data_IF_687294626006
#
_entry.id   IF_687294626006
#
_cell.length_a   1.000
_cell.length_b   1.000
_cell.length_c   1.000
_cell.angle_alpha   90.00
_cell.angle_beta   90.00
_cell.angle_gamma   90.00
#
_symmetry.space_group_name_H-M   'P 1'
#
loop_
_entity.id
_entity.type
_entity.pdbx_description
1 polymer ?
#
# COMPACT_ATOMS: atom_id res chain seq x y z
N UNK A 1 -3.58 6.28 -9.83
CA UNK A 1 -4.40 4.71 -9.41
C UNK A 1 -5.29 5.21 -8.46
N UNK A 2 -6.66 4.15 -8.59
CA UNK A 2 -7.14 4.24 -7.23
C UNK A 2 -7.05 3.21 -6.80
N UNK A 3 -7.54 3.70 -5.14
CA UNK A 3 -6.78 3.18 -4.23
C UNK A 3 -7.98 3.12 -2.89
N UNK A 4 -7.94 1.99 -1.97
CA UNK A 4 -8.21 2.31 -0.71
C UNK A 4 -7.36 1.78 0.20
N UNK A 5 -7.82 1.53 1.81
CA UNK A 5 -7.41 1.53 2.75
C UNK A 5 -7.78 0.54 3.38
N UNK A 6 -6.88 -0.74 4.07
CA UNK A 6 -7.07 -1.70 4.90
C UNK A 6 -6.16 -1.67 6.09
N UNK A 7 -6.45 -2.18 7.19
CA UNK A 7 -5.55 -2.27 8.50
C UNK A 7 -4.84 -4.12 8.31
N UNK A 8 -3.98 -3.84 8.56
CA UNK A 8 -2.38 -4.76 8.98
C UNK A 8 -3.31 -5.91 9.37
N UNK A 9 -3.93 -5.84 10.64
CA UNK A 9 -4.85 -7.00 10.88
C UNK A 9 -5.74 -7.38 10.38
N UNK A 10 -6.28 -6.60 9.37
CA UNK A 10 -7.58 -7.64 8.43
C UNK A 10 -7.10 -8.62 7.70
N UNK A 11 -8.29 -9.38 7.41
CA UNK A 11 -8.18 -10.96 6.34
C UNK A 11 -7.62 -10.61 5.33
N UNK A 12 -7.58 -11.60 4.79
CA UNK A 12 -6.78 -11.62 3.21
C UNK A 12 -8.39 -11.76 2.61
N UNK A 13 -9.43 -12.32 2.86
CA UNK A 13 -10.56 -12.12 2.19
C UNK A 13 -11.72 -11.06 2.38
N UNK A 14 -10.99 -9.83 2.88
CA UNK A 14 -11.87 -8.80 3.05
C UNK A 14 -10.85 -7.78 2.33
N UNK A 15 -9.28 -7.74 2.26
CA UNK A 15 -8.75 -7.51 0.97
C UNK A 15 -8.74 -7.45 0.00
N UNK A 16 -9.43 -8.77 -0.63
CA UNK A 16 -9.98 -9.49 -1.97
C UNK A 16 -11.18 -8.67 -2.42
N UNK A 17 -12.42 -8.51 -1.23
CA UNK A 17 -13.54 -7.32 -1.68
C UNK A 17 -13.01 -5.97 -1.77
N UNK A 18 -12.53 -5.69 -1.28
CA UNK A 18 -12.10 -4.20 -1.41
C UNK A 18 -11.30 -3.97 -3.29
N UNK A 19 -10.59 -4.68 -3.09
CA UNK A 19 -9.86 -4.68 -4.39
C UNK A 19 -10.27 -5.11 -5.81
N UNK A 20 -12.14 -5.63 -5.77
CA UNK A 20 -12.41 -5.49 -6.46
C UNK A 20 -12.92 -4.51 -6.87
N UNK A 21 -13.01 -2.94 -6.34
CA UNK A 21 -13.39 -1.97 -6.10
C UNK A 21 -11.96 -0.78 -6.66
N UNK A 22 -10.88 -1.07 -6.41
CA UNK A 22 -9.82 -0.27 -6.82
C UNK A 22 -8.24 -1.22 -7.56
N UNK A 23 -7.23 -0.25 -7.56
CA UNK A 23 -6.48 -0.78 -8.35
C UNK A 23 -5.42 -1.59 -7.25
N UNK A 24 -5.63 -0.85 -6.17
CA UNK A 24 -4.62 -0.98 -4.87
C UNK A 24 -4.79 -0.76 -3.45
N UNK A 25 -4.28 -1.90 -2.52
CA UNK A 25 -4.85 -1.60 -1.18
C UNK A 25 -3.80 -0.84 -0.23
N UNK A 26 -3.72 0.02 0.50
CA UNK A 26 -2.85 0.64 1.15
C UNK A 26 -2.87 0.21 2.78
N UNK A 27 -1.96 -0.28 3.12
CA UNK A 27 -2.02 -1.19 4.46
C UNK A 27 -1.49 -0.56 5.46
N UNK A 28 -2.21 -0.43 6.31
CA UNK A 28 -2.12 0.83 8.05
C UNK A 28 -1.58 -0.04 9.05
N UNK A 29 -0.46 0.23 9.39
CA UNK A 29 0.05 -0.73 10.71
C UNK A 29 -0.80 0.16 11.85
N UNK A 30 -0.29 0.09 13.04
CA UNK A 30 -0.54 0.28 14.33
C UNK A 30 -0.53 2.23 13.99
N UNK A 31 0.30 3.09 13.81
CA UNK A 31 0.49 3.96 13.40
C UNK A 31 0.86 4.38 12.54
N UNK A 32 1.56 3.94 11.26
CA UNK A 32 1.72 4.58 9.86
C UNK A 32 1.59 3.55 8.88
N UNK A 33 1.35 3.84 7.41
CA UNK A 33 1.68 3.12 6.28
C UNK A 33 2.83 2.22 6.12
N UNK A 34 2.24 0.52 6.09
CA UNK A 34 3.52 -0.28 6.33
C UNK A 34 3.77 -0.56 4.92
N UNK A 35 3.01 -0.52 3.91
CA UNK A 35 2.87 -1.34 2.55
C UNK A 35 1.81 -1.29 1.97
N UNK A 36 1.59 -1.91 0.74
CA UNK A 36 0.50 -1.46 0.22
C UNK A 36 0.05 -3.15 -0.83
N UNK A 37 -0.94 -3.48 -0.72
CA UNK A 37 -1.71 -5.19 -1.30
C UNK A 37 -1.95 -5.30 -2.95
N UNK A 38 -1.41 -5.79 -4.22
CA UNK A 38 -2.20 -5.52 -5.33
C UNK A 38 -2.53 -6.92 -5.34
N UNK A 39 -3.53 -7.27 -6.61
CA UNK A 39 -3.91 -8.74 -7.21
C UNK A 39 -3.26 -9.55 -6.67
N UNK A 40 -1.51 -9.10 -6.86
CA UNK A 40 -0.29 -10.25 -6.89
C UNK A 40 -0.44 -10.81 -5.62
N UNK A 41 -0.36 -10.22 -4.75
CA UNK A 41 -0.13 -10.54 -3.16
C UNK A 41 -1.46 -11.37 -2.61
N UNK A 42 -2.57 -11.10 -2.89
CA UNK A 42 -3.99 -11.74 -2.75
C UNK A 42 -3.60 -13.55 -2.67
N UNK A 43 -2.49 -13.93 -3.70
CA UNK A 43 -2.42 -15.65 -3.62
C UNK A 43 -1.69 -15.81 -2.49
N UNK A 44 -1.14 -15.03 -1.27
CA UNK A 44 -0.79 -15.75 -0.28
C UNK A 44 -1.31 -16.00 0.80
N UNK A 45 -0.36 -16.44 2.06
CA UNK A 45 -1.43 -16.78 2.81
C UNK A 45 -1.16 -15.68 4.37
N UNK A 46 -1.78 -15.35 5.43
CA UNK A 46 -1.49 -14.51 6.76
C UNK A 46 -2.41 -13.44 6.65
N UNK A 47 -1.85 -12.39 7.22
CA UNK A 47 -2.67 -11.04 7.65
C UNK A 47 -2.95 -10.16 6.31
N UNK A 48 -3.09 -8.99 6.16
CA UNK A 48 -3.05 -7.96 5.32
C UNK A 48 -1.52 -7.63 5.45
N UNK A 49 -0.92 -7.29 6.16
CA UNK A 49 0.08 -6.68 7.54
C UNK A 49 0.95 -7.46 6.23
N UNK A 50 0.99 -9.30 6.47
CA UNK A 50 1.92 -10.41 6.30
C UNK A 50 2.18 -10.28 4.78
N UNK A 51 0.75 -10.15 3.62
CA UNK A 51 1.04 -10.25 2.35
C UNK A 51 1.31 -9.16 1.57
N UNK A 52 1.68 -7.91 2.43
CA UNK A 52 1.74 -6.54 1.69
C UNK A 52 3.18 -6.53 0.62
N UNK A 53 3.04 -5.80 -0.41
CA UNK A 53 4.25 -4.93 -0.90
C UNK A 53 4.77 -3.96 0.29
N UNK A 54 6.11 -4.19 0.88
CA UNK A 54 7.10 -3.20 1.61
C UNK A 54 7.84 -2.24 0.50
N UNK A 55 7.70 -2.61 -0.64
CA UNK A 55 8.44 -2.09 -1.80
C UNK A 55 7.79 -0.48 -1.72
N UNK A 56 7.78 0.45 -1.10
CA UNK A 56 6.83 1.39 -0.98
C UNK A 56 7.98 2.79 -0.12
N UNK A 57 7.53 4.39 -0.95
CA UNK A 57 7.57 4.90 0.13
C UNK A 57 6.73 5.96 0.18
N UNK A 58 6.81 6.33 1.69
CA UNK A 58 5.25 7.69 1.92
C UNK A 58 5.87 8.90 1.90
N UNK A 59 5.73 9.52 1.16
CA UNK A 59 6.61 11.45 0.94
C UNK A 59 7.57 11.14 1.05
N UNK A 60 7.96 10.44 0.36
CA UNK A 60 9.49 10.63 -0.35
C UNK A 60 10.33 12.41 -0.97
N UNK A 61 10.93 12.35 -0.97
CA UNK A 61 12.06 13.52 -1.73
C UNK A 61 12.20 13.04 -3.15
N UNK A 62 12.54 13.92 -4.03
CA UNK A 62 12.52 13.20 -5.27
C UNK A 62 14.18 12.71 -5.10
N UNK A 63 14.88 12.88 -4.36
CA UNK A 63 15.87 12.52 -4.08
C UNK A 63 16.09 11.04 -3.73
N UNK A 64 15.19 10.51 -2.58
CA UNK A 64 14.98 9.28 -2.06
C UNK A 64 14.37 8.12 -3.07
N UNK A 65 13.25 8.59 -3.98
CA UNK A 65 12.62 8.02 -4.69
C UNK A 65 13.75 7.72 -5.75
N UNK A 66 14.57 8.86 -6.43
CA UNK A 66 15.56 8.30 -7.35
C UNK A 66 16.77 7.02 -6.94
N UNK A 67 16.80 7.75 -5.82
CA UNK A 67 18.08 6.46 -5.14
C UNK A 67 17.72 4.81 -4.94
N UNK A 68 15.88 4.83 -4.36
CA UNK A 68 15.70 3.89 -3.58
C UNK A 68 15.00 2.99 -5.01
N UNK A 69 13.97 3.70 -5.79
CA UNK A 69 13.47 3.50 -7.10
C UNK A 69 12.57 2.54 -6.32
N UNK A 70 11.57 2.76 -5.30
CA UNK A 70 10.21 1.86 -4.72
C UNK A 70 9.34 1.50 -5.90
N UNK A 71 8.90 0.66 -5.51
CA UNK A 71 7.36 -0.12 -6.29
C UNK A 71 6.62 1.34 -6.49
N UNK A 72 5.86 1.53 -5.87
CA UNK A 72 4.91 2.28 -5.33
C UNK A 72 5.52 3.90 -4.62
N UNK A 73 4.47 4.87 -4.22
CA UNK A 73 4.74 6.14 -3.49
C UNK A 73 3.64 6.58 -3.55
N UNK A 74 3.66 6.98 -2.06
CA UNK A 74 2.25 6.74 -1.49
C UNK A 74 2.39 8.66 -0.89
N UNK A 75 1.40 9.56 -1.56
CA UNK A 75 1.60 10.50 -0.90
C UNK A 75 0.73 11.01 0.31
N UNK A 76 0.36 11.33 1.71
CA UNK A 76 -0.51 11.68 2.41
C UNK A 76 -0.61 13.05 2.32
N UNK A 77 -1.88 13.84 2.90
CA UNK A 77 -2.37 14.90 3.37
C UNK A 77 -2.73 14.56 4.65
N UNK A 78 -2.51 15.56 5.61
CA UNK A 78 -2.74 16.03 7.42
C UNK A 78 -2.67 14.27 7.70
N UNK A 79 -1.98 13.04 6.83
CA UNK A 79 -1.84 12.07 7.68
C UNK A 79 -2.01 11.14 6.64
N UNK A 80 -3.45 11.43 6.13
CA UNK A 80 -4.53 10.34 5.19
C UNK A 80 -3.85 10.32 3.89
N UNK A 81 -3.51 8.93 3.27
CA UNK A 81 -2.92 8.92 1.99
C UNK A 81 -4.06 9.39 0.99
N UNK A 82 -4.29 10.53 0.22
CA UNK A 82 -4.64 10.78 -0.90
C UNK A 82 -4.14 10.65 -2.38
N UNK A 83 -2.82 10.04 -2.69
CA UNK A 83 -2.25 9.43 -3.77
C UNK A 83 -1.84 8.30 -3.57
N UNK A 84 -1.79 7.34 -4.67
CA UNK A 84 -1.03 6.18 -4.74
C UNK A 84 -0.05 6.26 -6.72
N UNK A 85 1.06 6.45 -6.60
CA UNK A 85 1.93 6.60 -8.20
C UNK A 85 2.93 5.05 -7.66
N UNK A 86 3.04 4.62 -9.06
CA UNK A 86 4.39 3.89 -9.35
C UNK A 86 5.72 4.75 -9.38
N UNK A 87 6.91 4.18 -9.01
CA UNK A 87 7.58 4.73 -8.48
C UNK A 87 8.53 4.93 -9.97
N UNK A 88 9.87 5.71 -10.55
CA UNK A 88 10.14 6.35 -11.25
C UNK A 88 11.10 4.93 -11.99
#
# INVERSE_FOLDING_TARGET
>A
MEFSSIGSYDSIEEAVQRIESCEILIVWGEEAIIGVITNDELGKSGTCGQICELDILVDPTPEMAANWKPKFIITTDDGEPVMVSRGP
#
